data_IF_004584899688
#
_entry.id   IF_004584899688
#
_cell.length_a   1.000
_cell.length_b   1.000
_cell.length_c   1.000
_cell.angle_alpha   90.00
_cell.angle_beta   90.00
_cell.angle_gamma   90.00
#
_symmetry.space_group_name_H-M   'P 1'
#
loop_
_entity.id
_entity.type
_entity.pdbx_description
1 polymer ?
#
# COMPACT_ATOMS: atom_id res chain seq x y z
N UNK A 1 37.52 -26.58 -14.05
CA UNK A 1 36.92 -25.46 -13.48
C UNK A 1 35.40 -25.22 -13.58
N UNK A 2 34.61 -25.54 -12.87
CA UNK A 2 33.27 -25.10 -13.04
C UNK A 2 33.24 -23.33 -12.28
N UNK A 3 32.79 -22.42 -13.13
CA UNK A 3 32.09 -21.61 -12.45
C UNK A 3 31.13 -21.50 -11.74
N UNK A 4 31.01 -21.17 -10.52
CA UNK A 4 29.34 -21.45 -10.22
C UNK A 4 29.18 -19.66 -10.22
N UNK A 5 28.48 -19.53 -11.25
CA UNK A 5 27.63 -18.22 -11.24
C UNK A 5 26.22 -18.49 -10.69
N UNK A 6 26.79 -17.64 -9.01
CA UNK A 6 25.58 -17.38 -8.36
C UNK A 6 24.15 -17.45 -8.98
N UNK A 7 23.29 -18.42 -8.93
CA UNK A 7 22.24 -18.67 -8.92
C UNK A 7 21.03 -18.06 -7.50
N UNK A 8 21.71 -16.34 -7.48
CA UNK A 8 21.40 -15.47 -6.30
C UNK A 8 19.64 -15.22 -7.05
N UNK A 9 18.74 -16.03 -6.20
CA UNK A 9 17.19 -15.78 -6.81
C UNK A 9 16.86 -14.32 -6.36
N UNK A 10 16.75 -13.45 -7.24
CA UNK A 10 16.01 -12.11 -7.11
C UNK A 10 14.90 -12.16 -6.26
N UNK A 11 14.85 -11.73 -4.47
CA UNK A 11 14.38 -11.63 -3.32
C UNK A 11 12.66 -11.04 -4.37
N UNK A 12 11.99 -12.61 -4.57
CA UNK A 12 10.58 -11.73 -5.04
C UNK A 12 9.95 -11.16 -3.78
N UNK A 13 9.93 -10.00 -3.90
CA UNK A 13 9.07 -9.64 -3.14
C UNK A 13 7.12 -9.93 -3.68
N UNK A 14 6.37 -10.25 -2.21
CA UNK A 14 5.08 -10.59 -2.39
C UNK A 14 4.72 -9.78 -3.66
N UNK A 15 4.10 -10.40 -4.18
CA UNK A 15 3.14 -9.66 -5.42
C UNK A 15 1.69 -9.17 -4.78
N UNK A 16 1.51 -7.70 -5.02
CA UNK A 16 0.55 -7.10 -4.75
C UNK A 16 -0.90 -7.96 -4.68
N UNK A 17 -1.90 -7.85 -3.73
CA UNK A 17 -3.19 -8.55 -3.95
C UNK A 17 -3.75 -8.05 -5.54
N UNK A 18 -4.73 -8.36 -5.88
CA UNK A 18 -5.74 -8.11 -6.51
C UNK A 18 -6.80 -7.93 -6.01
N UNK A 19 -7.47 -7.20 -6.09
CA UNK A 19 -9.52 -7.22 -5.65
C UNK A 19 -10.00 -7.76 -4.81
N UNK A 20 -10.41 -9.05 -5.88
CA UNK A 20 -10.84 -10.28 -5.32
C UNK A 20 -10.00 -10.78 -3.87
N UNK A 21 -8.21 -10.41 -4.02
CA UNK A 21 -8.09 -11.55 -3.06
C UNK A 21 -8.47 -10.33 -1.77
N UNK A 22 -8.25 -9.26 -1.80
CA UNK A 22 -8.52 -8.61 -0.75
C UNK A 22 -10.20 -8.90 -0.13
N UNK A 23 -10.89 -8.96 -1.07
CA UNK A 23 -12.55 -9.15 -0.98
C UNK A 23 -12.13 -10.71 0.24
N UNK A 24 -11.95 -11.21 -0.23
CA UNK A 24 -11.73 -12.80 0.33
C UNK A 24 -11.39 -12.31 1.83
N UNK A 25 -9.97 -11.80 2.09
CA UNK A 25 -9.45 -11.57 3.33
C UNK A 25 -10.26 -10.88 3.95
N UNK A 26 -11.09 -9.50 3.30
CA UNK A 26 -11.74 -8.75 4.43
C UNK A 26 -13.05 -9.24 4.65
N UNK A 27 -13.62 -10.57 4.27
CA UNK A 27 -14.92 -11.56 4.30
C UNK A 27 -14.81 -12.52 4.87
N UNK A 28 -13.28 -12.72 5.57
CA UNK A 28 -12.53 -14.03 6.78
C UNK A 28 -12.62 -14.91 6.17
N UNK A 29 -12.91 -14.79 4.69
CA UNK A 29 -13.36 -16.31 3.62
C UNK A 29 -11.37 -16.94 3.96
N UNK A 30 -10.42 -15.78 3.78
CA UNK A 30 -8.66 -16.43 3.87
C UNK A 30 -8.41 -15.88 4.92
N UNK A 31 -7.29 -16.42 5.22
CA UNK A 31 -6.16 -15.63 6.41
C UNK A 31 -5.26 -14.96 5.27
N UNK A 32 -5.04 -13.72 5.82
CA UNK A 32 -3.71 -12.88 5.01
C UNK A 32 -2.58 -13.55 5.43
N UNK A 33 -1.61 -14.16 3.95
CA UNK A 33 -0.69 -14.42 3.51
C UNK A 33 0.49 -13.32 3.71
N UNK A 34 0.00 -11.84 4.00
CA UNK A 34 0.94 -11.07 3.21
C UNK A 34 1.24 -9.49 4.35
N UNK A 35 1.69 -9.03 4.57
CA UNK A 35 1.63 -7.85 5.23
C UNK A 35 0.85 -6.28 4.53
N UNK A 36 0.65 -6.60 3.59
CA UNK A 36 -0.60 -5.94 2.63
C UNK A 36 -1.71 -5.92 2.89
N UNK A 37 -2.16 -7.25 2.88
CA UNK A 37 -3.39 -7.95 3.07
C UNK A 37 -3.72 -7.50 4.61
N UNK A 38 -3.14 -7.64 5.34
CA UNK A 38 -2.72 -7.41 7.23
C UNK A 38 -3.22 -6.09 7.28
N UNK A 39 -2.49 -5.16 6.69
CA UNK A 39 -2.72 -3.40 6.90
C UNK A 39 -4.02 -3.49 5.94
N UNK A 40 -4.63 -3.87 5.28
CA UNK A 40 -5.57 -3.50 4.10
C UNK A 40 -7.07 -4.28 5.18
N UNK A 41 -7.03 -5.12 6.27
CA UNK A 41 -7.33 -5.75 6.76
C UNK A 41 -7.79 -5.26 8.23
N UNK A 42 -6.82 -4.36 8.58
CA UNK A 42 -6.76 -3.21 9.63
C UNK A 42 -7.72 -2.14 9.53
N UNK A 43 -6.75 -1.90 8.00
CA UNK A 43 -8.01 -0.52 7.31
C UNK A 43 -9.43 -0.41 7.43
N UNK A 44 -10.21 -1.66 7.32
CA UNK A 44 -12.06 -2.25 7.23
C UNK A 44 -11.38 -2.25 8.84
N UNK A 45 -10.94 -2.73 9.22
CA UNK A 45 -11.37 -2.98 10.97
C UNK A 45 -11.48 -1.48 11.96
N UNK A 46 -10.47 -0.58 11.50
CA UNK A 46 -10.53 1.14 11.76
C UNK A 46 -11.62 1.78 10.93
N UNK A 47 -12.16 1.51 10.21
CA UNK A 47 -13.58 2.14 9.68
C UNK A 47 -14.42 1.60 10.17
N UNK A 48 -14.53 -0.42 10.22
CA UNK A 48 -15.37 -0.53 11.39
C UNK A 48 -15.92 0.11 12.70
N UNK A 49 -14.95 0.54 13.00
CA UNK A 49 -14.96 0.57 14.84
C UNK A 49 -15.51 2.31 14.85
N UNK A 50 -14.77 3.29 13.50
CA UNK A 50 -14.96 4.72 13.27
C UNK A 50 -16.30 4.77 13.18
N UNK A 51 -16.69 4.40 12.11
CA UNK A 51 -18.26 4.11 11.58
C UNK A 51 -19.46 3.92 12.75
N UNK A 52 -19.27 2.51 13.50
CA UNK A 52 -20.25 1.99 14.00
C UNK A 52 -20.70 2.76 15.17
N UNK A 53 -19.81 4.00 15.32
CA UNK A 53 -20.01 4.94 16.58
C UNK A 53 -20.68 5.93 15.80
N UNK A 54 -20.95 6.02 14.63
CA UNK A 54 -21.68 7.41 14.26
C UNK A 54 -22.88 7.00 13.66
N UNK A 55 -23.98 8.08 14.37
CA UNK A 55 -25.27 8.37 13.54
C UNK A 55 -25.72 8.73 12.21
N UNK A 56 -25.49 8.27 11.19
CA UNK A 56 -25.46 8.70 9.95
C UNK A 56 -27.27 8.89 9.56
N UNK A 57 -27.42 10.24 8.92
CA UNK A 57 -29.16 10.61 9.10
C UNK A 57 -29.47 10.39 7.63
N UNK A 58 -28.68 10.76 6.69
CA UNK A 58 -29.02 10.71 5.13
C UNK A 58 -27.62 10.17 4.51
N UNK A 59 -28.07 10.41 3.08
CA UNK A 59 -27.11 10.06 2.55
C UNK A 59 -25.59 11.08 1.97
N UNK A 60 -26.36 12.41 2.24
CA UNK A 60 -25.58 13.80 2.37
C UNK A 60 -24.20 14.06 2.97
N UNK A 61 -24.64 13.18 4.55
CA UNK A 61 -24.01 13.01 5.54
C UNK A 61 -22.86 12.35 5.45
N UNK A 62 -22.82 11.19 4.30
CA UNK A 62 -21.69 10.05 3.71
C UNK A 62 -20.50 10.92 2.56
N UNK A 63 -21.09 11.60 1.89
CA UNK A 63 -20.69 12.59 0.81
C UNK A 63 -19.82 13.68 1.37
N UNK A 64 -20.05 14.38 2.67
CA UNK A 64 -19.43 14.63 3.16
C UNK A 64 -18.35 14.42 4.11
N UNK A 65 -18.24 12.87 4.23
CA UNK A 65 -17.44 11.93 4.61
C UNK A 65 -16.08 11.72 3.50
N UNK A 66 -16.28 11.96 2.95
CA UNK A 66 -15.41 11.55 1.87
C UNK A 66 -14.27 12.34 2.34
N UNK A 67 -14.19 13.12 3.72
CA UNK A 67 -13.09 14.16 4.38
C UNK A 67 -12.78 13.52 5.80
N UNK A 68 -11.80 12.79 5.89
CA UNK A 68 -10.75 13.29 6.85
C UNK A 68 -9.16 13.41 6.36
N UNK A 69 -8.96 14.53 5.63
CA UNK A 69 -7.93 14.82 5.57
C UNK A 69 -6.92 15.86 7.21
N UNK A 70 -6.42 14.91 7.77
CA UNK A 70 -5.66 15.02 8.55
C UNK A 70 -4.35 13.65 8.20
N UNK A 71 -3.52 14.66 7.51
CA UNK A 71 -2.00 13.96 7.53
C UNK A 71 -1.45 12.86 8.63
N UNK A 72 -2.47 13.09 9.76
CA UNK A 72 -2.14 12.45 11.17
C UNK A 72 -2.90 11.98 11.74
N UNK A 73 -3.70 11.40 10.62
CA UNK A 73 -4.63 10.49 11.36
C UNK A 73 -4.00 8.66 11.02
N UNK A 74 -4.73 7.42 12.14
CA UNK A 74 -4.54 6.54 11.80
C UNK A 74 -4.72 6.10 10.62
N UNK A 75 -6.28 6.59 9.62
CA UNK A 75 -6.58 6.42 8.12
C UNK A 75 -5.46 6.95 7.72
N UNK A 76 -4.54 8.13 7.54
CA UNK A 76 -3.74 8.37 6.81
C UNK A 76 -2.02 7.75 6.88
N UNK A 77 -2.05 7.06 8.01
CA UNK A 77 -0.76 6.44 8.55
C UNK A 77 -0.53 5.14 7.82
N UNK A 78 -2.31 4.13 7.98
CA UNK A 78 -2.36 2.88 7.30
C UNK A 78 -2.22 3.01 5.88
N UNK A 79 -3.02 4.36 4.83
CA UNK A 79 -2.55 4.71 3.43
C UNK A 79 -1.14 4.76 2.78
N UNK A 80 -0.29 5.18 4.12
CA UNK A 80 0.90 5.95 4.16
C UNK A 80 1.74 4.46 3.68
N UNK A 81 1.63 3.79 4.85
CA UNK A 81 2.35 1.64 5.30
C UNK A 81 2.30 1.05 3.89
N UNK A 82 0.79 1.31 3.21
CA UNK A 82 -0.05 0.68 2.31
C UNK A 82 1.02 0.98 1.31
N UNK A 83 1.07 2.50 0.94
CA UNK A 83 1.98 2.93 -0.16
C UNK A 83 3.42 2.24 0.12
N UNK A 84 4.51 2.17 1.24
CA UNK A 84 5.42 1.75 1.19
C UNK A 84 5.53 0.40 1.00
N UNK A 85 4.57 -0.87 1.34
CA UNK A 85 4.39 -1.77 0.84
C UNK A 85 4.35 -2.27 -0.67
N UNK A 86 3.22 -1.33 -1.12
CA UNK A 86 3.53 -1.12 -2.84
C UNK A 86 4.56 -1.06 -3.40
N UNK A 87 5.54 0.21 -2.70
CA UNK A 87 6.80 0.56 -3.47
C UNK A 87 7.70 -0.77 -3.36
N UNK A 88 7.96 -1.23 -2.04
CA UNK A 88 8.45 -2.19 -1.65
C UNK A 88 8.22 -3.52 -3.24
N UNK A 89 7.20 -3.90 -2.74
CA UNK A 89 6.49 -4.55 -3.96
C UNK A 89 6.66 -4.71 -5.08
N UNK A 90 6.74 -3.57 -5.79
CA UNK A 90 7.24 -3.26 -7.40
C UNK A 90 7.89 -2.62 -7.33
N UNK A 91 8.71 -2.83 -6.32
CA UNK A 91 10.80 -2.34 -6.57
C UNK A 91 11.06 -0.91 -6.92
N UNK A 92 10.09 -0.30 -6.14
CA UNK A 92 10.03 1.26 -6.76
C UNK A 92 11.06 1.82 -6.74
N UNK A 93 11.89 2.59 -7.52
CA UNK A 93 12.69 3.74 -7.47
C UNK A 93 12.49 4.63 -7.68
N UNK A 94 13.15 5.95 -6.55
CA UNK A 94 12.80 7.64 -6.95
C UNK A 94 11.94 7.93 -8.39
N UNK A 95 12.96 7.33 -9.54
CA UNK A 95 12.14 8.00 -10.63
C UNK A 95 10.36 7.07 -11.13
N UNK A 96 10.27 6.48 -10.74
CA UNK A 96 9.38 5.65 -10.86
C UNK A 96 8.27 6.23 -9.93
N UNK A 97 8.43 7.22 -8.88
CA UNK A 97 6.91 7.40 -8.38
C UNK A 97 6.96 9.06 -8.86
N UNK A 98 5.91 9.55 -8.53
CA UNK A 98 5.32 10.22 -8.61
C UNK A 98 4.84 11.25 -7.45
N UNK A 99 5.84 12.33 -6.61
CA UNK A 99 5.24 13.07 -5.72
C UNK A 99 4.03 13.87 -5.54
N UNK A 100 2.96 13.65 -5.17
CA UNK A 100 2.27 14.62 -5.72
C UNK A 100 1.33 15.73 -4.55
N UNK A 101 0.94 16.32 -4.53
CA UNK A 101 0.64 17.48 -3.21
C UNK A 101 -0.26 16.76 -2.51
N UNK A 102 -0.22 16.89 -1.15
CA UNK A 102 -0.89 16.15 0.11
C UNK A 102 -2.30 16.87 -0.62
N UNK A 103 -2.56 17.85 -0.83
CA UNK A 103 -4.21 18.39 -1.25
C UNK A 103 -4.62 17.93 -2.76
N UNK A 104 -3.83 17.45 -3.33
CA UNK A 104 -4.16 16.88 -4.51
C UNK A 104 -5.10 15.98 -4.58
N UNK A 105 -6.52 15.95 -5.59
CA UNK A 105 -7.40 15.27 -6.12
C UNK A 105 -7.34 13.33 -6.29
N UNK A 106 -6.05 13.81 -6.75
CA UNK A 106 -5.36 12.16 -7.07
C UNK A 106 -5.60 11.11 -5.49
N UNK A 107 -5.71 10.42 -5.74
CA UNK A 107 -5.35 8.96 -4.63
C UNK A 107 -4.28 8.73 -4.86
N UNK A 108 -3.28 8.04 -3.92
CA UNK A 108 -2.39 7.00 -3.77
C UNK A 108 -2.89 5.66 -4.16
N UNK A 109 -2.14 4.42 -3.93
CA UNK A 109 -2.71 3.53 -4.50
C UNK A 109 -3.13 2.70 -2.75
N UNK A 110 -2.58 3.41 -1.84
CA UNK A 110 -3.18 2.91 -0.41
C UNK A 110 -4.53 3.74 0.16
N UNK A 111 -4.54 5.26 -0.63
CA UNK A 111 -5.53 6.28 -0.29
C UNK A 111 -7.05 5.33 -1.17
N UNK A 112 -6.49 4.27 -2.40
CA UNK A 112 -7.49 3.67 -3.38
C UNK A 112 -8.10 2.69 -2.43
N UNK A 113 -7.25 2.05 -1.34
CA UNK A 113 -8.13 0.73 -0.86
C UNK A 113 -8.67 1.33 0.65
N UNK A 114 -7.91 2.51 1.28
CA UNK A 114 -8.24 2.99 2.62
C UNK A 114 -10.10 3.72 2.07
N UNK A 115 -10.24 4.05 0.96
CA UNK A 115 -11.93 4.64 0.14
C UNK A 115 -12.28 3.11 0.01
N UNK A 116 -12.08 2.22 -0.78
CA UNK A 116 -12.86 0.81 -0.87
C UNK A 116 -12.68 0.34 0.40
N UNK A 117 -12.13 0.05 1.29
CA UNK A 117 -12.21 -0.55 2.50
C UNK A 117 -13.54 0.06 3.52
N UNK A 118 -13.19 1.89 3.56
CA UNK A 118 -14.55 2.64 4.12
C UNK A 118 -15.75 2.46 3.50
N UNK A 119 -16.07 2.25 1.92
CA UNK A 119 -17.06 1.89 1.21
C UNK A 119 -17.77 0.80 1.26
N UNK A 120 -16.57 -0.62 1.46
CA UNK A 120 -17.29 -1.87 2.05
C UNK A 120 -17.94 -2.03 2.98
N UNK A 121 -17.03 -1.32 4.38
CA UNK A 121 -17.84 -1.02 6.02
C UNK A 121 -19.50 -0.27 5.54
N UNK A 122 -19.18 1.04 4.91
CA UNK A 122 -20.85 1.63 4.16
C UNK A 122 -21.91 0.50 4.33
N UNK A 123 -21.57 -0.50 3.11
CA UNK A 123 -22.45 -1.43 2.35
C UNK A 123 -23.00 -2.60 3.65
N UNK A 124 -22.10 -2.67 4.35
CA UNK A 124 -22.52 -3.84 5.59
C UNK A 124 -23.16 -3.20 6.73
N UNK A 125 -22.67 -1.80 6.49
CA UNK A 125 -24.04 -1.24 8.22
C UNK A 125 -25.39 -0.80 7.70
N UNK A 126 -25.18 -0.24 6.14
CA UNK A 126 -26.00 0.61 5.68
C UNK A 126 -27.16 -0.34 4.45
N UNK A 127 -27.15 -1.43 4.27
CA UNK A 127 -27.59 -1.90 3.24
C UNK A 127 -28.74 -1.11 2.43
N UNK A 128 -29.51 -0.61 3.54
CA UNK A 128 -30.78 -0.46 3.13
C UNK A 128 -30.30 1.28 2.34
N UNK A 129 -29.55 2.18 2.92
CA UNK A 129 -29.53 3.34 2.97
C UNK A 129 -28.50 3.75 1.55
N UNK A 130 -29.09 3.67 0.28
CA UNK A 130 -28.36 3.90 -0.94
C UNK A 130 -27.53 2.94 -1.60
N UNK A 131 -27.58 1.71 -1.16
CA UNK A 131 -27.43 0.13 -1.90
C UNK A 131 -26.45 0.67 -3.42
N UNK A 132 -27.57 1.32 -4.28
CA UNK A 132 -26.98 1.59 -5.75
C UNK A 132 -26.09 2.53 -5.97
N UNK A 133 -26.30 3.67 -4.95
CA UNK A 133 -24.86 4.49 -5.06
C UNK A 133 -23.55 4.29 -4.57
N UNK A 134 -23.67 3.73 -2.89
CA UNK A 134 -22.78 3.36 -2.58
C UNK A 134 -21.96 2.02 -3.47
N UNK A 135 -22.65 1.19 -3.51
CA UNK A 135 -22.38 0.02 -4.56
C UNK A 135 -21.24 0.58 -5.82
N UNK A 136 -22.03 1.80 -6.61
CA UNK A 136 -21.22 2.00 -7.64
C UNK A 136 -19.83 2.46 -7.32
N UNK A 137 -19.72 3.73 -6.17
CA UNK A 137 -18.56 4.02 -5.73
C UNK A 137 -17.57 3.32 -5.54
N UNK A 138 -18.43 2.07 -4.35
CA UNK A 138 -16.99 0.90 -4.51
C UNK A 138 -16.45 0.48 -5.41
N UNK A 139 -17.79 -0.04 -6.50
CA UNK A 139 -17.30 -1.05 -7.80
C UNK A 139 -15.89 0.24 -8.52
N UNK A 140 -16.59 1.64 -8.09
CA UNK A 140 -15.41 2.29 -8.94
C UNK A 140 -13.55 2.23 -8.72
N UNK A 141 -14.07 2.16 -7.27
CA UNK A 141 -13.07 2.44 -6.06
C UNK A 141 -12.05 1.00 -6.28
N UNK A 142 -12.59 -0.66 -6.40
CA UNK A 142 -12.26 -1.33 -6.75
C UNK A 142 -11.75 -1.78 -7.98
N UNK A 143 -12.16 -0.97 -9.02
CA UNK A 143 -11.23 -1.64 -10.64
C UNK A 143 -10.77 -0.33 -11.03
N UNK A 144 -10.75 0.90 -9.98
CA UNK A 144 -9.83 1.97 -9.42
C UNK A 144 -8.30 0.78 -9.41
N UNK A 145 -8.57 0.15 -8.63
CA UNK A 145 -7.33 -0.45 -7.45
C UNK A 145 -7.01 -1.55 -8.83
N UNK A 146 -7.24 -2.17 -9.47
CA UNK A 146 -7.13 -3.13 -9.81
C UNK A 146 -5.88 -2.25 -11.83
N UNK A 147 -6.89 -1.36 -11.99
CA UNK A 147 -6.35 -0.81 -13.29
C UNK A 147 -5.21 -0.44 -12.80
N UNK A 148 -4.79 0.98 -11.79
CA UNK A 148 -3.51 1.46 -11.24
C UNK A 148 -2.32 0.26 -11.01
N UNK A 149 -2.58 -0.94 -10.18
CA UNK A 149 -1.64 -2.08 -10.38
C UNK A 149 -1.72 -2.78 -11.76
N UNK A 150 -2.48 -2.70 -12.48
CA UNK A 150 -2.25 -3.35 -13.99
C UNK A 150 -0.89 -2.62 -14.69
N UNK A 151 -1.49 -0.74 -14.59
CA UNK A 151 -0.58 0.21 -15.41
C UNK A 151 0.72 0.18 -14.39
N UNK A 152 0.88 0.11 -13.35
CA UNK A 152 1.96 0.12 -12.60
C UNK A 152 2.68 -1.08 -13.18
N UNK A 153 2.56 -2.79 -13.24
CA UNK A 153 3.56 -3.68 -13.49
C UNK A 153 3.65 -3.29 -14.62
N UNK A 154 3.26 -2.85 -15.63
CA UNK A 154 3.43 -2.88 -17.27
C UNK A 154 4.36 -1.43 -17.67
N UNK A 155 4.35 -0.58 -16.29
CA UNK A 155 5.04 0.67 -16.51
C UNK A 155 4.33 1.61 -17.37
N UNK A 156 3.14 1.96 -17.40
CA UNK A 156 2.17 2.92 -18.34
C UNK A 156 2.07 4.35 -17.18
N UNK A 157 2.13 3.91 -15.63
CA UNK A 157 1.63 4.64 -14.66
C UNK A 157 3.18 4.57 -13.61
N UNK A 158 2.93 5.71 -12.95
CA UNK A 158 4.28 5.61 -11.70
C UNK A 158 3.20 6.02 -10.67
N UNK A 159 4.08 5.38 -9.63
CA UNK A 159 3.66 5.13 -8.36
C UNK A 159 3.29 6.58 -7.76
N UNK A 160 2.18 7.24 -7.19
CA UNK A 160 1.99 8.14 -6.67
C UNK A 160 2.15 8.25 -5.86
N UNK A 161 2.82 8.74 -4.59
CA UNK A 161 2.68 9.51 -3.37
C UNK A 161 2.63 10.53 -3.07
N UNK A 162 1.60 10.98 -1.90
CA UNK A 162 1.44 12.25 -1.21
C UNK A 162 3.36 12.89 -0.43
N UNK A 163 3.67 14.40 -1.24
CA UNK A 163 4.88 14.82 -0.67
C UNK A 163 4.80 14.26 0.93
N UNK A 164 4.19 14.56 1.99
CA UNK A 164 4.32 14.19 3.12
C UNK A 164 4.61 13.06 3.51
N UNK A 165 4.58 11.98 2.69
CA UNK A 165 4.61 10.79 2.61
C UNK A 165 6.28 10.22 2.72
N UNK A 166 7.18 11.26 1.66
CA UNK A 166 7.61 11.46 1.05
C UNK A 166 8.63 10.22 0.18
N UNK A 167 9.30 10.33 -0.38
CA UNK A 167 10.27 8.78 -1.28
C UNK A 167 9.92 7.77 -0.68
N UNK A 168 9.57 6.84 -1.17
CA UNK A 168 9.87 5.29 -0.24
C UNK A 168 10.76 4.72 0.35
N UNK A 169 11.06 3.94 1.36
CA UNK A 169 12.32 3.42 1.70
C UNK A 169 12.67 2.89 0.42
N UNK A 170 14.64 2.88 0.71
CA UNK A 170 15.73 2.15 -0.22
C UNK A 170 15.02 1.02 -0.24
N UNK A 171 14.92 0.37 -1.24
CA UNK A 171 14.97 -0.92 -1.22
C UNK A 171 16.56 -1.85 -0.90
N UNK A 172 16.57 -2.16 0.30
CA UNK A 172 17.81 -2.54 0.89
C UNK A 172 18.12 -3.75 0.28
N UNK A 173 19.00 -4.06 -1.17
CA UNK A 173 19.34 -5.28 -1.63
C UNK A 173 20.55 -5.61 -0.33
N UNK A 174 20.07 -7.12 -0.33
CA UNK A 174 21.09 -7.59 0.74
C UNK A 174 22.12 -8.34 -0.07
N UNK A 175 22.89 -7.31 -0.47
CA UNK A 175 24.60 -7.37 -0.98
C UNK A 175 25.53 -6.26 -0.55
N UNK A 176 25.65 -6.90 1.03
CA UNK A 176 26.65 -6.05 1.95
C UNK A 176 27.45 -7.07 2.05
N UNK A 177 27.90 -7.94 1.02
CA UNK A 177 29.53 -8.89 1.44
C UNK A 177 30.13 -8.44 1.83
N UNK A 178 30.97 -8.53 3.37
CA UNK A 178 32.41 -7.76 3.74
C UNK A 178 33.06 -8.05 2.65
N UNK A 179 33.70 -6.91 2.39
CA UNK A 179 35.08 -7.21 1.88
C UNK A 179 35.96 -7.64 2.46
N UNK A 180 37.01 -8.63 2.06
CA UNK A 180 38.30 -8.73 2.88
C UNK A 180 39.08 -8.13 3.46
N UNK A 181 39.44 -8.15 4.93
CA UNK A 181 40.02 -7.17 5.27
C UNK A 181 41.47 -7.56 5.00
N UNK A 182 41.90 -6.41 4.23
CA UNK A 182 43.34 -6.32 3.76
C UNK A 182 44.38 -7.06 4.69
N UNK A 183 44.94 -8.03 4.40
CA UNK A 183 46.08 -8.34 5.59
C UNK A 183 47.35 -7.56 5.61
N UNK A 184 47.60 -6.36 6.02
CA UNK A 184 48.70 -5.36 6.12
C UNK A 184 49.44 -6.00 7.26
N UNK A 185 50.29 -7.21 6.66
CA UNK A 185 51.80 -7.42 7.53
C UNK A 185 52.67 -6.01 7.97
N UNK A 186 52.37 -5.63 8.80
CA UNK A 186 53.20 -4.73 9.50
C UNK A 186 55.07 -5.19 9.44
N UNK A 187 55.84 -4.94 9.01
CA UNK A 187 56.98 -5.44 9.17
C UNK A 187 57.84 -4.28 10.13
N UNK A 188 58.10 -4.59 10.90
CA UNK A 188 58.92 -3.62 12.05
C UNK A 188 60.19 -4.11 11.55
N UNK A 189 61.26 -3.26 11.38
CA UNK A 189 62.60 -3.15 11.53
C UNK A 189 63.00 -2.88 12.89
N UNK A 190 64.01 -3.85 13.12
CA UNK A 190 64.77 -3.23 14.77
C UNK A 190 65.83 -3.70 14.43
N UNK A 191 66.62 -2.81 13.94
CA UNK A 191 67.98 -2.27 14.01
C UNK A 191 69.12 -3.48 15.01
#
# INVERSE_FOLDING_TARGET
MVNPADTASPTRHPALPDIERLLMVWEHRDTPATEFERLSLLYRDTWTDYLTGMHILDVADWLDTDTPRPIDTTVAQLARTLDDHAALALGATPESVTLIEDESEEYTLGETIGRATMLAVLLDLWPDISEDVLARRFNWATRGYDLTLTHLHTGHARLLRRRSHRLPPPCISTETTPGESENETIRLHTT
#
